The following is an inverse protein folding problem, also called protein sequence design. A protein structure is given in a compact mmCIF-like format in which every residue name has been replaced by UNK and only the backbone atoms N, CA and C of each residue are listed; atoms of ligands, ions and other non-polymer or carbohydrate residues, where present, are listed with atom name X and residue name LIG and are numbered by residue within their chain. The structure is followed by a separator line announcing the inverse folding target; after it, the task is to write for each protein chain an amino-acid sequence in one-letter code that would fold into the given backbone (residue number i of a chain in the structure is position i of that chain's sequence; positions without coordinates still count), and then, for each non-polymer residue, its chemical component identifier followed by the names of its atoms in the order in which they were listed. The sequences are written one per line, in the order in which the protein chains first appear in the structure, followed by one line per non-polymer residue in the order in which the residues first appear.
data_IF_364561730338
#
_entry.id   IF_364561730338
#
_cell.length_a   1.000
_cell.length_b   1.000
_cell.length_c   1.000
_cell.angle_alpha   90.00
_cell.angle_beta   90.00
_cell.angle_gamma   90.00
#
_symmetry.space_group_name_H-M   'P 1'
#
loop_
_entity.id
_entity.type
_entity.pdbx_description
1 polymer ?
#
# COMPACT_ATOMS: atom_id res chain seq x y z
N UNK A 1 10.52 1.86 2.86
CA UNK A 1 9.85 2.44 4.03
C UNK A 1 10.67 2.88 5.15
N UNK A 2 11.70 2.34 5.59
CA UNK A 2 12.98 2.73 6.32
C UNK A 2 13.16 4.20 6.21
N UNK A 3 13.55 4.36 5.15
CA UNK A 3 14.09 5.48 4.48
C UNK A 3 13.14 6.78 4.53
N UNK A 4 11.61 6.78 4.64
CA UNK A 4 10.77 7.70 5.21
C UNK A 4 10.62 7.84 6.50
N UNK A 5 10.83 6.82 7.48
CA UNK A 5 10.73 7.02 9.19
C UNK A 5 11.78 7.71 9.30
N UNK A 6 13.23 7.73 8.84
CA UNK A 6 14.00 8.26 9.11
C UNK A 6 14.63 9.57 8.25
N UNK A 7 13.71 9.95 7.19
CA UNK A 7 13.56 11.11 6.81
C UNK A 7 13.25 12.36 7.99
N UNK A 8 11.30 11.51 8.00
CA UNK A 8 10.76 12.24 8.81
C UNK A 8 11.24 12.30 9.96
N UNK A 9 12.04 11.70 11.08
CA UNK A 9 12.42 11.95 11.88
C UNK A 9 13.72 12.90 12.19
N UNK A 10 14.68 13.28 10.74
CA UNK A 10 15.38 14.16 10.77
C UNK A 10 14.80 15.79 10.87
N UNK A 11 13.74 15.40 10.49
CA UNK A 11 12.64 16.70 9.99
C UNK A 11 11.68 17.19 11.04
N UNK A 12 12.07 16.55 12.19
CA UNK A 12 12.08 16.94 13.94
C UNK A 12 13.34 17.30 14.48
N UNK A 13 14.01 17.55 14.14
CA UNK A 13 15.54 18.51 14.74
C UNK A 13 15.24 19.68 15.24
N UNK A 14 15.62 20.17 16.35
CA UNK A 14 15.16 20.94 16.39
C UNK A 14 15.28 22.20 16.31
N UNK A 15 14.81 23.55 16.02
CA UNK A 15 15.26 24.68 15.23
C UNK A 15 14.96 25.63 16.37
N UNK A 16 16.12 26.38 16.82
CA UNK A 16 16.52 27.17 17.69
C UNK A 16 15.99 26.60 19.16
N UNK A 17 15.75 25.36 19.73
CA UNK A 17 15.36 24.79 20.32
C UNK A 17 14.08 24.32 20.82
N UNK A 18 13.13 24.52 19.36
CA UNK A 18 11.79 23.90 19.71
C UNK A 18 11.73 22.87 18.24
N UNK A 19 11.11 21.38 18.97
CA UNK A 19 10.91 19.76 18.44
C UNK A 19 9.66 20.74 17.57
N UNK A 20 10.07 20.75 15.89
CA UNK A 20 8.95 20.70 15.32
C UNK A 20 7.96 19.41 15.06
N UNK A 21 6.65 19.36 15.16
CA UNK A 21 5.61 18.43 15.04
C UNK A 21 5.57 18.10 13.98
N UNK A 22 5.29 16.51 13.41
CA UNK A 22 4.73 15.89 12.19
C UNK A 22 3.64 16.61 12.15
N UNK A 23 3.32 17.03 10.68
CA UNK A 23 1.91 17.48 9.98
C UNK A 23 1.54 16.40 9.52
N UNK A 24 0.01 15.58 9.52
CA UNK A 24 -0.18 14.56 8.92
C UNK A 24 0.02 14.91 7.15
N UNK A 25 -0.30 16.00 6.51
CA UNK A 25 0.54 16.22 5.04
C UNK A 25 1.38 15.95 4.91
N UNK A 26 3.10 15.99 6.19
CA UNK A 26 4.10 15.83 6.03
C UNK A 26 4.49 14.19 5.55
N UNK A 27 3.59 13.50 6.38
CA UNK A 27 3.15 12.08 5.87
C UNK A 27 2.79 11.72 4.71
N UNK A 28 1.85 12.23 4.26
CA UNK A 28 1.18 12.39 2.77
C UNK A 28 2.09 12.49 1.93
N UNK A 29 3.18 13.63 1.70
CA UNK A 29 3.77 14.27 0.80
C UNK A 29 4.99 13.07 1.06
N UNK A 30 5.73 12.49 1.77
CA UNK A 30 6.55 11.64 2.53
C UNK A 30 6.44 10.49 1.29
N UNK A 31 5.06 10.05 1.75
CA UNK A 31 4.38 8.59 1.48
C UNK A 31 4.56 8.37 -0.19
N UNK A 32 4.03 9.60 -0.67
CA UNK A 32 3.55 9.86 -2.43
C UNK A 32 4.89 10.08 -2.70
N UNK A 33 5.85 10.93 -2.52
CA UNK A 33 7.66 10.80 -2.96
C UNK A 33 8.17 9.44 -2.98
N UNK A 34 7.81 8.92 -2.03
CA UNK A 34 9.08 7.09 -1.93
C UNK A 34 8.71 6.31 -2.40
N UNK A 35 7.63 6.98 -3.44
CA UNK A 35 6.49 5.71 -4.71
C UNK A 35 6.91 4.47 -4.04
N UNK A 36 6.53 4.19 -2.72
CA UNK A 36 5.90 2.75 -1.89
C UNK A 36 4.76 2.72 -2.45
N UNK A 37 3.88 3.34 -3.32
CA UNK A 37 2.76 2.66 -3.33
C UNK A 37 2.97 2.03 -5.01
N UNK A 38 3.90 2.77 -5.39
CA UNK A 38 4.23 1.31 -6.92
C UNK A 38 5.07 0.15 -6.53
N UNK A 39 5.86 0.24 -5.28
CA UNK A 39 5.96 -1.30 -5.05
C UNK A 39 4.95 -2.01 -4.83
N UNK A 40 3.90 -1.86 -4.27
CA UNK A 40 2.88 -2.61 -4.37
C UNK A 40 2.22 -2.32 -5.30
N UNK A 41 2.47 -2.29 -6.20
CA UNK A 41 1.65 -2.53 -7.55
C UNK A 41 2.36 -3.55 -8.15
N UNK A 42 4.08 -4.23 -8.34
CA UNK A 42 4.39 -5.04 -8.79
C UNK A 42 3.90 -6.46 -8.73
N UNK A 43 3.17 -6.70 -7.27
CA UNK A 43 2.56 -8.02 -6.85
C UNK A 43 0.63 -8.13 -7.23
N UNK A 44 0.51 -7.10 -7.80
CA UNK A 44 -1.05 -6.33 -8.57
C UNK A 44 -1.07 -7.75 -9.80
N UNK A 45 -1.84 -8.88 -9.93
CA UNK A 45 -2.16 -9.15 -11.26
C UNK A 45 -2.79 -8.14 -12.04
N UNK A 46 -2.12 -7.98 -13.05
CA UNK A 46 -3.22 -7.22 -14.41
C UNK A 46 -4.37 -7.98 -14.29
N UNK A 47 -5.53 -6.62 -14.18
CA UNK A 47 -6.76 -7.56 -13.87
C UNK A 47 -7.57 -8.32 -15.23
N UNK A 48 -6.84 -8.91 -15.71
CA UNK A 48 -7.24 -9.77 -17.21
C UNK A 48 -6.09 -11.22 -16.85
N UNK A 49 -5.51 -11.02 -15.71
CA UNK A 49 -5.14 -12.35 -15.36
C UNK A 49 -5.30 -12.83 -13.91
N UNK A 50 -6.59 -11.70 -13.63
CA UNK A 50 -6.74 -12.16 -12.30
C UNK A 50 -8.00 -13.16 -11.84
N UNK A 51 -7.60 -14.06 -10.67
CA UNK A 51 -8.21 -15.36 -10.32
C UNK A 51 -9.46 -14.92 -9.96
N UNK A 52 -10.78 -15.82 -10.11
CA UNK A 52 -12.02 -16.24 -9.86
C UNK A 52 -12.56 -16.67 -9.27
N UNK A 53 -13.30 -15.90 -8.55
CA UNK A 53 -14.04 -17.12 -7.54
C UNK A 53 -15.29 -17.48 -7.65
N UNK A 54 -15.34 -18.49 -8.01
CA UNK A 54 -16.64 -19.51 -7.85
C UNK A 54 -17.30 -19.74 -6.73
N UNK A 55 -18.58 -19.38 -6.65
CA UNK A 55 -19.55 -19.79 -5.37
C UNK A 55 -20.64 -20.84 -6.00
N UNK A 56 -21.55 -21.01 -4.82
CA UNK A 56 -22.80 -21.66 -5.65
C UNK A 56 -23.92 -21.28 -6.08
N UNK A 57 -23.87 -19.45 -5.86
CA UNK A 57 -24.48 -18.66 -6.38
C UNK A 57 -24.15 -17.65 -7.68
N UNK A 58 -22.89 -17.93 -8.13
CA UNK A 58 -21.96 -17.81 -9.79
C UNK A 58 -20.90 -17.33 -9.70
N UNK A 59 -20.13 -16.81 -10.23
CA UNK A 59 -18.51 -16.58 -10.49
C UNK A 59 -18.51 -14.72 -9.72
N UNK A 60 -17.75 -14.64 -9.32
CA UNK A 60 -17.38 -13.51 -8.86
C UNK A 60 -15.77 -13.07 -9.58
N UNK A 61 -16.33 -12.26 -10.10
CA UNK A 61 -15.08 -11.82 -10.98
C UNK A 61 -14.27 -10.07 -10.07
N UNK A 62 -12.96 -10.12 -10.17
CA UNK A 62 -12.87 -8.84 -9.45
C UNK A 62 -13.05 -7.54 -10.19
N UNK A 63 -13.23 -6.39 -10.15
CA UNK A 63 -13.76 -5.16 -10.56
C UNK A 63 -12.66 -3.93 -10.74
N UNK A 64 -11.71 -3.89 -9.75
CA UNK A 64 -10.70 -3.37 -9.11
C UNK A 64 -9.14 -3.58 -9.03
N UNK A 65 -8.17 -3.27 -9.37
CA UNK A 65 -6.89 -3.73 -9.11
C UNK A 65 -7.14 -4.12 -7.49
N UNK A 66 -7.46 -3.25 -6.52
CA UNK A 66 -7.38 -3.67 -5.46
C UNK A 66 -8.46 -5.54 -4.85
N UNK A 67 -9.18 -4.97 -5.30
CA UNK A 67 -10.01 -6.71 -5.70
C UNK A 67 -9.48 -7.54 -6.13
N UNK A 68 -9.24 -7.54 -7.58
CA UNK A 68 -7.68 -8.49 -8.02
C UNK A 68 -6.63 -8.70 -6.84
N UNK A 69 -5.96 -7.68 -6.18
CA UNK A 69 -5.02 -8.42 -5.49
C UNK A 69 -5.25 -8.32 -3.96
N UNK A 70 -6.44 -8.69 -3.36
CA UNK A 70 -7.31 -8.77 -2.44
C UNK A 70 -7.75 -10.54 -2.95
N UNK A 71 -8.09 -10.99 -3.60
CA UNK A 71 -8.89 -12.51 -4.50
C UNK A 71 -7.32 -13.23 -4.54
N UNK A 72 -5.78 -12.31 -4.67
CA UNK A 72 -4.89 -13.27 -4.68
C UNK A 72 -3.93 -13.57 -3.77
N UNK A 73 -4.30 -12.27 -2.70
CA UNK A 73 -3.75 -12.70 -0.97
C UNK A 73 -4.35 -13.91 -0.30
N UNK A 74 -5.65 -13.90 -0.77
CA UNK A 74 -6.96 -15.25 -0.40
C UNK A 74 -5.77 -16.39 -0.58
N UNK A 75 -5.75 -16.25 -1.96
CA UNK A 75 -4.93 -17.61 -2.36
C UNK A 75 -4.00 -18.43 -2.04
N UNK A 76 -2.96 -17.25 -1.86
CA UNK A 76 -1.63 -17.20 -1.43
C UNK A 76 -1.28 -17.62 0.21
N UNK A 77 -2.66 -17.06 1.19
CA UNK A 77 -2.23 -16.83 2.31
C UNK A 77 -3.11 -17.88 3.48
N UNK A 78 -4.36 -18.04 2.56
CA UNK A 78 -5.62 -18.24 3.62
C UNK A 78 -6.34 -19.64 3.35
N UNK A 79 -5.97 -20.47 2.14
CA UNK A 79 -6.48 -21.48 2.07
C UNK A 79 -5.50 -22.39 2.17
N UNK A 80 -4.51 -22.74 2.28
CA UNK A 80 -3.72 -23.37 3.19
C UNK A 80 -4.58 -24.88 3.37
#
# INVERSE_FOLDING_TARGET
AADILRSLYVDTAPMRGQIQDIEPEQIHLAIKEARVLEQSAESVPEYGKAVNIKTKRGVIKPRTPNQAQYIANILDHDIT
#
